data_IF_541857135684
#
_entry.id   IF_541857135684
#
_cell.length_a   1.000
_cell.length_b   1.000
_cell.length_c   1.000
_cell.angle_alpha   90.00
_cell.angle_beta   90.00
_cell.angle_gamma   90.00
#
_symmetry.space_group_name_H-M   'P 1'
#
loop_
_entity.id
_entity.type
_entity.pdbx_description
1 polymer ?
#
# COMPACT_ATOMS: atom_id res chain seq x y z
N UNK A 1 23.21 -37.11 15.90
CA UNK A 1 22.61 -36.36 15.06
C UNK A 1 21.42 -36.11 14.48
N UNK A 2 20.67 -34.88 15.43
CA UNK A 2 19.01 -34.20 15.43
C UNK A 2 19.07 -32.90 15.24
N UNK A 3 20.23 -32.09 15.04
CA UNK A 3 20.14 -30.71 15.04
C UNK A 3 19.87 -29.55 14.01
N UNK A 4 20.24 -31.28 12.40
CA UNK A 4 20.05 -30.60 11.14
C UNK A 4 19.25 -30.24 10.31
N UNK A 5 18.04 -31.22 11.17
CA UNK A 5 16.99 -30.96 10.16
C UNK A 5 15.63 -29.39 10.63
N UNK A 6 16.20 -28.74 11.04
CA UNK A 6 15.24 -27.68 11.55
C UNK A 6 15.63 -26.54 10.41
N UNK A 7 17.10 -26.53 10.23
CA UNK A 7 18.07 -24.81 9.25
C UNK A 7 17.53 -25.06 7.94
N UNK A 8 16.42 -26.35 7.51
CA UNK A 8 16.27 -25.92 6.05
C UNK A 8 14.88 -26.08 5.82
N UNK A 9 13.98 -25.66 7.04
CA UNK A 9 12.83 -25.09 6.56
C UNK A 9 13.02 -23.20 6.59
N UNK A 10 14.01 -22.79 6.48
CA UNK A 10 14.00 -21.11 6.74
C UNK A 10 14.77 -20.75 4.93
N UNK A 11 14.45 -21.25 4.12
CA UNK A 11 14.41 -20.90 2.87
C UNK A 11 13.82 -19.16 3.01
N UNK A 12 14.42 -18.55 2.50
CA UNK A 12 13.66 -17.18 2.58
C UNK A 12 12.64 -17.62 1.39
N UNK A 13 11.53 -17.17 2.15
CA UNK A 13 10.49 -17.38 0.88
C UNK A 13 9.97 -16.24 0.76
N UNK A 14 10.86 -15.24 0.07
CA UNK A 14 11.20 -13.78 -1.10
C UNK A 14 10.00 -13.60 -0.79
N UNK A 15 9.36 -12.53 -0.37
CA UNK A 15 8.15 -11.93 -0.04
C UNK A 15 8.27 -10.67 -0.70
N UNK A 16 7.36 -9.74 -1.29
CA UNK A 16 7.27 -8.76 -1.99
C UNK A 16 6.31 -7.98 -1.93
N UNK A 17 6.55 -6.45 -2.21
CA UNK A 17 5.54 -5.34 -1.43
C UNK A 17 5.58 -4.46 -2.41
N UNK A 18 4.42 -3.84 -2.89
CA UNK A 18 4.39 -2.72 -3.40
C UNK A 18 4.38 -1.56 -2.05
N UNK A 19 4.77 -0.25 -2.24
CA UNK A 19 4.89 0.57 -1.42
C UNK A 19 3.70 0.97 -0.88
N UNK A 20 3.40 1.72 0.67
CA UNK A 20 2.01 1.92 1.27
C UNK A 20 1.07 2.64 0.87
N UNK A 21 0.53 2.20 0.26
CA UNK A 21 -0.89 2.63 -0.54
C UNK A 21 -1.98 2.86 -0.01
N UNK A 22 -3.21 3.95 -0.25
CA UNK A 22 -4.74 3.65 -0.20
C UNK A 22 -5.22 1.90 -1.12
N UNK A 23 -5.76 2.36 -2.06
CA UNK A 23 -5.97 1.23 -3.11
C UNK A 23 -5.04 1.10 -4.64
N UNK A 24 -4.52 2.27 -4.93
CA UNK A 24 -4.09 1.84 -6.15
C UNK A 24 -2.95 3.25 -6.20
N UNK A 25 -2.93 4.65 -4.85
CA UNK A 25 -2.04 5.50 -4.61
C UNK A 25 -1.09 5.26 -3.98
N UNK A 26 0.14 5.74 -4.16
CA UNK A 26 0.95 5.64 -3.07
C UNK A 26 0.65 6.73 -1.63
N UNK A 27 0.96 6.80 -0.50
CA UNK A 27 0.51 7.30 0.03
C UNK A 27 2.20 7.63 0.78
N UNK A 28 2.03 9.10 1.90
CA UNK A 28 3.22 9.25 1.83
C UNK A 28 3.34 8.43 3.69
N UNK A 29 3.34 7.30 4.05
CA UNK A 29 3.15 6.35 5.21
C UNK A 29 4.10 5.69 4.71
N UNK A 30 4.80 5.21 5.67
CA UNK A 30 6.10 3.98 5.61
C UNK A 30 5.75 2.96 6.46
N UNK A 31 6.37 1.54 6.11
CA UNK A 31 6.79 0.70 7.42
C UNK A 31 7.72 1.26 7.95
N UNK A 32 7.19 1.19 9.47
CA UNK A 32 8.25 1.73 10.29
C UNK A 32 9.25 0.55 10.17
N UNK A 33 10.42 1.69 10.57
CA UNK A 33 12.08 0.92 10.89
C UNK A 33 12.09 -0.70 11.09
N UNK A 34 12.66 -1.49 10.90
CA UNK A 34 13.12 -2.54 11.10
C UNK A 34 11.52 -3.36 11.18
N UNK A 35 10.52 -2.95 10.52
CA UNK A 35 9.70 -3.59 10.30
C UNK A 35 9.54 -4.20 9.24
N UNK A 36 8.80 -5.22 9.04
CA UNK A 36 8.26 -5.67 7.72
C UNK A 36 7.01 -5.86 7.29
N UNK A 37 6.10 -5.49 6.50
CA UNK A 37 4.76 -6.09 5.72
C UNK A 37 4.95 -6.68 5.45
N UNK A 38 3.77 -7.86 5.10
CA UNK A 38 3.69 -9.10 4.54
C UNK A 38 2.16 -8.86 4.04
N UNK A 39 1.80 -9.25 3.18
CA UNK A 39 0.87 -8.62 2.13
C UNK A 39 0.62 -9.87 0.70
N UNK A 40 -0.92 -10.04 1.02
CA UNK A 40 -1.45 -11.04 -0.16
C UNK A 40 -2.55 -10.46 -0.70
N UNK A 41 -2.50 -10.28 -2.33
CA UNK A 41 -3.53 -8.82 -2.52
C UNK A 41 -4.15 -10.48 -3.65
N UNK A 42 -5.12 -10.02 -3.97
CA UNK A 42 -5.84 -10.40 -5.44
C UNK A 42 -5.38 -9.95 -6.48
N UNK A 43 -4.57 -10.21 -7.70
CA UNK A 43 -4.27 -9.24 -8.44
C UNK A 43 -5.62 -8.67 -8.88
N UNK A 44 -5.97 -7.43 -9.61
CA UNK A 44 -6.68 -6.79 -10.59
C UNK A 44 -7.20 -7.39 -11.43
N UNK A 45 -8.11 -8.06 -11.38
CA UNK A 45 -8.83 -8.76 -11.79
C UNK A 45 -9.84 -7.51 -12.98
N UNK A 46 -8.94 -7.22 -14.16
CA UNK A 46 -9.67 -6.37 -15.74
C UNK A 46 -11.10 -7.22 -15.85
N UNK A 47 -12.35 -6.74 -15.36
CA UNK A 47 -13.61 -7.24 -15.65
C UNK A 47 -14.07 -6.80 -16.99
N UNK A 48 -13.19 -6.77 -18.00
CA UNK A 48 -13.84 -6.66 -19.24
C UNK A 48 -15.10 -7.25 -19.18
N UNK A 49 -16.03 -6.65 -19.68
CA UNK A 49 -17.74 -7.49 -20.24
C UNK A 49 -17.99 -8.64 -20.21
N UNK A 50 -17.16 -9.72 -19.71
CA UNK A 50 -17.58 -11.08 -19.94
C UNK A 50 -16.95 -12.01 -18.44
N UNK A 51 -16.32 -11.68 -18.00
CA UNK A 51 -15.45 -12.39 -16.72
C UNK A 51 -16.08 -12.46 -15.55
N UNK A 52 -16.39 -13.32 -14.65
CA UNK A 52 -17.12 -13.17 -13.69
C UNK A 52 -15.83 -12.90 -12.56
N UNK A 53 -16.49 -12.26 -11.23
CA UNK A 53 -14.96 -11.60 -10.48
C UNK A 53 -14.75 -12.52 -9.64
N UNK A 54 -14.68 -14.31 -10.43
CA UNK A 54 -14.08 -14.99 -9.13
C UNK A 54 -13.79 -16.05 -10.63
N UNK A 55 -13.06 -15.68 -11.79
CA UNK A 55 -12.36 -16.17 -12.71
C UNK A 55 -10.69 -16.12 -12.33
N UNK A 56 -10.28 -17.27 -11.40
CA UNK A 56 -8.92 -17.06 -11.02
C UNK A 56 -8.51 -15.88 -10.45
N UNK A 57 -8.27 -15.42 -9.04
CA UNK A 57 -7.80 -14.15 -8.88
C UNK A 57 -6.67 -14.95 -8.58
N UNK A 58 -5.72 -14.01 -9.57
CA UNK A 58 -3.90 -14.33 -9.66
C UNK A 58 -3.91 -13.32 -8.04
N UNK A 59 -3.00 -14.59 -7.25
CA UNK A 59 -2.83 -13.78 -6.03
C UNK A 59 -1.31 -13.01 -6.09
N UNK A 60 -1.16 -11.81 -5.76
CA UNK A 60 -0.35 -11.25 -5.51
C UNK A 60 0.59 -11.23 -4.46
N UNK A 61 1.18 -11.81 -3.99
CA UNK A 61 2.34 -11.60 -2.59
C UNK A 61 3.05 -10.32 -2.49
N UNK A 62 3.45 -9.77 -1.61
CA UNK A 62 3.66 -8.41 -1.25
C UNK A 62 4.51 -8.33 -0.31
N UNK A 63 6.05 -7.61 -0.17
CA UNK A 63 6.52 -7.10 0.93
C UNK A 63 7.16 -5.94 1.42
N UNK A 64 6.55 -5.35 2.22
CA UNK A 64 7.59 -3.59 2.30
C UNK A 64 8.15 -3.88 3.37
N UNK A 65 9.11 -3.08 3.45
CA UNK A 65 10.60 -3.42 4.47
C UNK A 65 10.96 -1.76 4.84
N UNK A 66 10.86 -1.79 6.17
CA UNK A 66 11.15 -0.15 6.63
C UNK A 66 12.49 0.23 6.59
N UNK A 67 13.06 0.94 6.39
CA UNK A 67 14.74 1.23 6.06
C UNK A 67 14.63 2.63 7.06
N UNK A 68 16.33 2.45 7.60
CA UNK A 68 16.56 3.55 8.04
C UNK A 68 16.14 5.14 7.07
N UNK A 69 16.44 6.41 8.11
CA UNK A 69 16.24 7.38 7.01
C UNK A 69 14.99 8.11 6.14
N UNK A 70 13.72 7.54 6.55
CA UNK A 70 12.33 6.98 6.06
C UNK A 70 12.19 6.44 4.72
N UNK A 71 12.87 5.45 4.65
CA UNK A 71 12.79 4.63 3.34
C UNK A 71 12.22 3.58 4.02
N UNK A 72 11.75 3.40 2.63
CA UNK A 72 10.85 2.14 2.40
C UNK A 72 11.26 1.12 1.31
N UNK A 73 11.63 -0.13 0.80
CA UNK A 73 11.84 -0.77 0.20
C UNK A 73 10.52 -2.08 -0.16
N UNK A 74 9.99 -2.23 -1.67
CA UNK A 74 9.18 -3.32 -1.95
C UNK A 74 9.90 -4.19 -2.45
N UNK A 75 8.97 -5.47 -2.58
CA UNK A 75 9.28 -6.20 -3.59
C UNK A 75 8.01 -7.13 -3.68
N UNK A 76 7.03 -6.96 -4.57
CA UNK A 76 6.14 -7.58 -5.28
C UNK A 76 6.70 -8.72 -6.06
N UNK A 77 5.40 -9.41 -6.39
CA UNK A 77 5.84 -11.00 -7.21
C UNK A 77 4.32 -10.54 -7.88
N UNK A 78 3.97 -10.20 -9.51
CA UNK A 78 3.52 -10.14 -10.19
C UNK A 78 2.93 -11.31 -11.39
N UNK A 79 2.08 -11.72 -11.45
CA UNK A 79 1.92 -12.63 -12.30
C UNK A 79 2.01 -11.89 -13.87
N UNK A 80 2.45 -12.69 -14.91
CA UNK A 80 2.40 -12.31 -16.45
C UNK A 80 2.21 -13.22 -17.12
N UNK A 81 1.87 -12.50 -18.61
CA UNK A 81 1.55 -13.70 -19.89
C UNK A 81 3.22 -14.28 -20.29
N UNK A 82 3.00 -15.63 -20.57
CA UNK A 82 1.22 -16.25 -20.15
C UNK A 82 1.72 -16.75 -18.97
N UNK A 83 0.38 -17.09 -18.72
CA UNK A 83 -0.22 -17.56 -17.09
C UNK A 83 0.55 -18.75 -16.24
N UNK A 84 0.98 -18.25 -15.41
CA UNK A 84 2.05 -18.91 -14.57
C UNK A 84 3.83 -19.03 -14.56
N UNK A 85 3.98 -17.74 -15.32
CA UNK A 85 5.25 -16.85 -15.09
C UNK A 85 4.83 -15.59 -14.14
N UNK A 86 6.17 -15.66 -13.13
CA UNK A 86 5.90 -14.67 -11.96
C UNK A 86 7.45 -13.75 -12.07
N UNK A 87 7.03 -12.90 -11.87
CA UNK A 87 8.12 -11.75 -12.37
C UNK A 87 8.42 -10.79 -10.70
N UNK A 88 9.60 -10.64 -10.85
CA UNK A 88 9.44 -10.16 -9.54
C UNK A 88 10.22 -8.36 -9.83
N UNK A 89 9.21 -7.68 -8.99
CA UNK A 89 8.87 -6.09 -9.18
C UNK A 89 9.54 -5.41 -7.72
N UNK A 90 10.77 -4.61 -7.78
CA UNK A 90 11.09 -3.93 -7.08
C UNK A 90 10.00 -2.47 -6.83
N UNK A 91 10.18 -1.91 -5.86
CA UNK A 91 9.44 -0.92 -5.56
C UNK A 91 10.52 0.18 -4.21
N UNK A 92 10.57 1.55 -4.46
CA UNK A 92 10.74 2.22 -3.89
C UNK A 92 10.22 3.58 -3.21
N UNK A 93 10.49 3.90 -1.78
CA UNK A 93 9.75 4.78 -1.75
C UNK A 93 10.56 5.58 -0.53
N UNK A 94 10.83 6.64 -0.73
CA UNK A 94 11.56 8.21 0.50
C UNK A 94 10.30 9.19 0.79
N UNK A 95 10.47 9.43 2.00
CA UNK A 95 9.56 10.10 2.75
C UNK A 95 10.26 11.61 3.17
N UNK A 96 10.79 12.46 2.77
CA UNK A 96 12.40 13.59 2.99
C UNK A 96 11.40 13.94 4.13
N UNK A 97 9.96 14.57 4.14
CA UNK A 97 9.52 15.25 4.93
C UNK A 97 8.11 14.41 5.61
N UNK A 98 8.47 14.64 6.94
CA UNK A 98 7.28 14.29 7.53
C UNK A 98 6.03 15.68 7.72
N UNK A 99 4.82 15.20 8.13
CA UNK A 99 3.55 15.93 8.38
C UNK A 99 3.88 16.66 9.42
N UNK A 100 3.53 17.81 9.28
CA UNK A 100 3.45 18.43 10.87
C UNK A 100 2.08 19.81 10.62
N UNK A 101 1.92 20.54 11.61
CA UNK A 101 0.70 21.34 11.70
C UNK A 101 0.52 22.28 10.52
N UNK A 102 1.93 22.51 9.80
CA UNK A 102 1.90 23.65 8.63
C UNK A 102 2.55 22.88 7.42
N UNK A 103 3.30 21.76 7.71
CA UNK A 103 3.47 21.50 6.46
C UNK A 103 2.88 20.05 5.74
N UNK A 104 2.64 19.65 4.53
CA UNK A 104 2.30 18.47 4.32
C UNK A 104 3.47 17.12 4.36
N UNK A 105 3.15 16.41 4.52
CA UNK A 105 4.24 15.10 4.48
C UNK A 105 4.15 15.21 2.58
N UNK A 106 5.33 14.99 2.51
CA UNK A 106 6.18 14.41 1.18
C UNK A 106 6.12 13.07 0.67
N UNK A 107 6.40 12.86 0.00
CA UNK A 107 6.70 11.49 -0.23
C UNK A 107 7.00 10.91 -2.21
N UNK A 108 8.55 10.76 -2.63
CA UNK A 108 8.84 10.24 -3.66
C UNK A 108 9.09 9.28 -3.68
N UNK A 109 9.01 8.22 -4.89
CA UNK A 109 9.71 6.57 -5.40
C UNK A 109 9.55 6.05 -6.62
N UNK A 110 9.90 4.95 -6.90
CA UNK A 110 9.72 4.31 -8.10
C UNK A 110 9.21 2.79 -8.12
N UNK A 111 8.04 2.36 -8.62
CA UNK A 111 7.66 1.24 -8.35
C UNK A 111 7.98 0.42 -9.79
N UNK A 112 7.61 -0.71 -9.57
CA UNK A 112 7.45 -1.46 -10.84
C UNK A 112 9.29 -1.55 -11.86
N UNK A 113 10.30 -1.09 -11.13
CA UNK A 113 11.42 -1.88 -11.19
C UNK A 113 11.84 -3.08 -11.02
N UNK A 114 11.91 -3.80 -12.19
CA UNK A 114 12.41 -5.39 -12.93
C UNK A 114 12.39 -5.38 -14.47
N UNK A 115 13.18 -6.57 -14.53
CA UNK A 115 13.12 -6.75 -15.64
C UNK A 115 11.75 -7.05 -16.93
N UNK A 116 11.54 -6.25 -17.71
CA UNK A 116 10.27 -6.77 -18.52
C UNK A 116 9.41 -5.41 -18.22
N UNK A 117 9.28 -4.88 -17.12
CA UNK A 117 8.23 -3.43 -16.61
C UNK A 117 9.05 -2.31 -17.06
N UNK A 118 8.19 -1.29 -17.30
CA UNK A 118 8.54 0.16 -17.60
C UNK A 118 8.09 0.53 -16.19
N UNK A 119 8.95 1.24 -15.51
CA UNK A 119 9.26 1.77 -14.31
C UNK A 119 8.28 2.59 -13.85
N UNK A 120 7.58 3.00 -12.99
CA UNK A 120 6.89 4.19 -12.48
C UNK A 120 7.62 5.09 -11.72
N UNK A 121 7.65 6.54 -12.26
CA UNK A 121 7.83 7.15 -10.95
C UNK A 121 6.65 8.31 -10.13
N UNK A 122 6.75 8.35 -8.87
CA UNK A 122 5.65 9.09 -7.94
C UNK A 122 6.27 10.54 -7.30
N UNK A 123 5.32 11.38 -7.67
CA UNK A 123 4.83 11.91 -6.13
C UNK A 123 4.45 12.28 -5.34
N UNK A 124 4.38 12.28 -3.97
CA UNK A 124 2.70 12.61 -3.39
C UNK A 124 2.81 13.32 -1.99
N UNK A 125 1.92 14.24 -1.96
CA UNK A 125 2.10 14.93 -0.92
C UNK A 125 0.42 14.39 0.38
N UNK A 126 0.81 14.28 1.27
CA UNK A 126 -0.41 14.22 2.10
C UNK A 126 -0.58 15.31 3.62
N UNK A 127 -1.89 15.31 3.51
CA UNK A 127 -2.33 16.50 4.66
C UNK A 127 -3.39 15.79 4.86
N UNK A 128 -3.19 16.05 6.47
CA UNK A 128 -4.97 15.19 7.40
C UNK A 128 -5.33 16.83 8.17
N UNK A 129 -6.35 16.94 8.07
CA UNK A 129 -7.10 18.14 8.24
C UNK A 129 -7.36 18.49 9.46
N UNK A 130 -8.06 19.74 9.98
CA UNK A 130 -7.35 19.48 11.46
C UNK A 130 -6.19 18.58 12.32
N UNK A 131 -5.57 18.94 12.00
CA UNK A 131 -3.91 18.16 12.14
C UNK A 131 -4.02 18.73 14.00
N UNK A 132 -3.80 20.24 14.17
CA UNK A 132 -3.65 20.85 15.38
C UNK A 132 -4.83 20.31 16.45
N UNK A 133 -5.65 20.13 16.19
CA UNK A 133 -7.50 19.51 16.61
C UNK A 133 -7.27 18.42 17.04
N UNK A 134 -6.51 17.21 16.06
CA UNK A 134 -6.62 15.59 16.65
C UNK A 134 -5.45 15.23 17.81
N UNK A 135 -4.51 15.84 17.28
CA UNK A 135 -3.28 16.01 18.16
C UNK A 135 -3.76 16.46 19.68
N UNK A 136 -4.21 17.83 19.40
CA UNK A 136 -5.01 18.58 21.52
C UNK A 136 -5.78 17.42 22.19
N UNK A 137 -6.58 16.62 21.03
CA UNK A 137 -7.07 15.85 21.45
C UNK A 137 -7.05 14.30 21.96
N UNK A 138 -5.91 13.90 20.89
CA UNK A 138 -4.81 12.69 21.43
C UNK A 138 -4.39 12.84 23.00
N UNK A 139 -3.59 14.20 22.59
CA UNK A 139 -3.17 14.49 24.19
C UNK A 139 -4.23 14.45 25.63
N UNK A 140 -5.60 14.89 25.35
CA UNK A 140 -6.54 15.10 25.70
C UNK A 140 -7.31 13.20 26.56
N UNK A 141 -7.43 12.63 25.82
CA UNK A 141 -8.08 10.95 25.12
C UNK A 141 -7.57 10.47 26.39
N UNK A 142 -6.10 10.89 26.62
CA UNK A 142 -5.39 9.57 27.73
C UNK A 142 -6.67 9.50 28.93
N UNK A 143 -7.74 10.51 29.16
CA UNK A 143 -8.75 9.91 30.12
C UNK A 143 -10.01 10.09 30.02
N UNK A 144 -10.07 9.87 28.40
CA UNK A 144 -11.49 9.62 28.06
C UNK A 144 -11.11 8.67 26.92
N UNK A 145 -12.32 7.81 26.56
CA UNK A 145 -12.18 7.22 25.49
C UNK A 145 -13.20 7.83 23.77
N UNK A 146 -12.80 9.12 24.02
CA UNK A 146 -13.35 9.86 22.74
C UNK A 146 -12.31 9.59 21.88
N UNK A 147 -12.47 8.70 20.83
CA UNK A 147 -11.08 8.99 19.77
C UNK A 147 -11.94 9.89 18.60
N UNK A 148 -11.17 11.53 18.38
CA UNK A 148 -11.19 11.98 17.22
C UNK A 148 -10.06 11.36 15.84
N UNK A 149 -10.95 11.51 14.95
CA UNK A 149 -10.38 11.19 13.73
C UNK A 149 -10.55 11.87 12.42
N UNK A 150 -9.08 12.30 11.89
CA UNK A 150 -8.38 13.02 10.75
C UNK A 150 -8.85 12.37 10.06
N UNK A 151 -9.74 13.44 9.04
CA UNK A 151 -9.37 12.88 7.35
C UNK A 151 -8.22 13.78 7.08
N UNK A 152 -7.98 12.43 5.71
CA UNK A 152 -6.29 12.78 5.56
C UNK A 152 -6.18 13.50 4.09
N UNK A 153 -6.16 14.24 3.32
CA UNK A 153 -5.90 14.16 2.04
C UNK A 153 -4.74 14.08 1.07
N UNK A 154 -4.44 13.30 0.41
CA UNK A 154 -3.86 12.95 -0.58
C UNK A 154 -3.43 13.48 -2.46
N UNK A 155 -2.74 13.96 -2.44
CA UNK A 155 -2.45 14.64 -3.97
C UNK A 155 -1.36 14.32 -4.42
N UNK A 156 -0.95 14.36 -5.93
CA UNK A 156 0.44 14.02 -6.11
C UNK A 156 0.49 13.75 -7.73
N UNK A 157 1.65 13.44 -8.82
CA UNK A 157 2.16 12.85 -9.86
C UNK A 157 3.00 11.43 -9.86
N UNK A 158 2.27 10.63 -11.19
CA UNK A 158 2.64 9.26 -11.15
C UNK A 158 2.94 9.53 -12.51
N UNK A 159 4.60 9.33 -12.81
CA UNK A 159 5.19 9.21 -14.47
C UNK A 159 4.51 7.84 -14.36
N UNK A 160 4.08 7.60 -15.85
CA UNK A 160 4.56 6.09 -16.64
C UNK A 160 5.21 6.14 -17.76
N UNK A 161 5.38 4.74 -18.37
CA UNK A 161 6.28 4.63 -19.72
C UNK A 161 5.74 5.99 -20.73
N UNK A 162 4.22 5.93 -20.84
CA UNK A 162 4.02 6.33 -21.45
C UNK A 162 3.05 7.81 -21.38
N UNK A 163 2.79 8.10 -20.11
CA UNK A 163 1.80 9.73 -19.53
C UNK A 163 2.40 10.03 -18.57
N UNK A 164 2.12 11.02 -17.97
CA UNK A 164 1.76 11.97 -16.67
C UNK A 164 0.25 11.67 -15.80
N UNK A 165 -0.16 11.40 -15.15
CA UNK A 165 -1.05 11.04 -14.20
C UNK A 165 -1.37 11.40 -12.97
N UNK A 166 -2.18 12.32 -12.50
CA UNK A 166 -2.76 12.80 -11.61
C UNK A 166 -2.91 12.05 -10.59
N UNK A 167 -2.78 11.83 -9.42
CA UNK A 167 -3.21 11.39 -7.94
C UNK A 167 -3.87 11.90 -7.27
N UNK A 168 -5.24 11.73 -6.51
CA UNK A 168 -6.07 12.30 -5.85
C UNK A 168 -6.69 10.90 -4.84
N UNK A 169 -6.22 11.47 -3.31
CA UNK A 169 -7.10 10.29 -2.36
C UNK A 169 -7.41 11.08 -1.14
N UNK A 170 -8.11 10.27 -0.30
CA UNK A 170 -8.92 10.15 0.63
C UNK A 170 -8.74 9.10 1.69
N UNK A 171 -8.26 9.17 2.83
CA UNK A 171 -8.94 8.33 4.15
C UNK A 171 -9.09 9.17 5.03
N UNK A 172 -10.08 8.05 5.85
CA UNK A 172 -10.72 8.84 7.11
C UNK A 172 -10.35 7.76 7.81
N UNK A 173 -9.81 7.48 9.63
CA UNK A 173 -10.19 6.82 10.56
C UNK A 173 -11.71 6.97 11.19
N UNK A 174 -12.28 5.65 10.95
CA UNK A 174 -13.85 5.61 11.67
C UNK A 174 -13.84 5.50 13.03
N UNK A 175 -12.95 4.29 13.38
CA UNK A 175 -12.53 4.19 14.63
C UNK A 175 -11.39 3.31 14.81
N UNK A 176 -10.67 2.37 16.37
CA UNK A 176 -9.70 2.11 16.10
C UNK A 176 -9.20 0.67 14.69
N UNK A 177 -10.42 0.23 14.63
CA UNK A 177 -10.19 -0.74 13.99
C UNK A 177 -11.14 -0.64 12.46
N UNK A 178 -11.51 0.80 11.89
CA UNK A 178 -11.57 0.69 10.48
C UNK A 178 -11.41 2.03 10.26
N UNK A 179 -10.78 2.03 8.86
CA UNK A 179 -10.25 3.11 8.06
C UNK A 179 -11.28 3.39 7.02
N UNK A 180 -11.50 4.14 6.22
CA UNK A 180 -12.16 3.95 4.84
C UNK A 180 -11.52 5.29 4.10
N UNK A 181 -11.23 4.30 3.13
CA UNK A 181 -10.38 5.44 1.92
C UNK A 181 -11.29 5.14 0.42
N UNK A 182 -10.77 6.35 -0.21
CA UNK A 182 -11.21 6.95 -1.82
C UNK A 182 -9.82 7.26 -2.65
N UNK A 183 -9.53 6.83 -3.71
CA UNK A 183 -8.46 7.20 -4.39
C UNK A 183 -9.08 7.37 -5.73
N UNK A 184 -7.98 7.76 -6.69
CA UNK A 184 -8.42 8.12 -7.92
C UNK A 184 -7.06 8.71 -9.14
N UNK A 185 -6.90 8.06 -10.29
CA UNK A 185 -5.92 7.94 -10.90
C UNK A 185 -6.38 8.44 -12.07
N UNK A 186 -5.89 9.21 -12.53
CA UNK A 186 -6.35 9.98 -14.02
C UNK A 186 -6.11 9.67 -15.28
N UNK A 187 -6.95 9.41 -16.10
CA UNK A 187 -6.44 8.44 -17.33
C UNK A 187 -7.62 7.40 -17.76
N UNK A 188 -8.02 7.33 -18.81
CA UNK A 188 -8.80 6.60 -19.46
C UNK A 188 -8.64 4.90 -18.56
N UNK A 189 -7.22 4.46 -19.09
CA UNK A 189 -6.64 3.21 -18.35
C UNK A 189 -6.96 2.73 -16.85
N UNK A 190 -7.45 4.21 -16.02
CA UNK A 190 -7.36 4.08 -14.48
C UNK A 190 -8.61 3.74 -13.79
N UNK A 191 -9.18 3.90 -12.98
CA UNK A 191 -9.77 3.85 -11.61
C UNK A 191 -10.13 4.79 -10.70
N UNK A 192 -11.15 4.81 -10.59
CA UNK A 192 -11.23 5.14 -9.07
C UNK A 192 -11.65 4.38 -8.12
N UNK A 193 -11.29 3.97 -6.58
CA UNK A 193 -11.65 3.10 -6.06
C UNK A 193 -12.04 3.36 -4.65
N UNK A 194 -12.62 2.73 -3.83
CA UNK A 194 -13.51 2.93 -2.93
C UNK A 194 -13.31 1.61 -1.48
N UNK A 195 -13.09 1.95 -0.85
CA UNK A 195 -12.74 0.82 0.25
C UNK A 195 -12.62 1.05 1.75
N UNK A 196 -12.10 0.00 2.60
CA UNK A 196 -11.53 0.48 3.81
C UNK A 196 -10.46 -0.74 4.09
N UNK A 197 -10.55 -0.56 5.24
CA UNK A 197 -9.23 -1.38 6.19
C UNK A 197 -9.79 -1.69 7.23
N UNK A 198 -9.96 -3.09 7.76
CA UNK A 198 -10.12 -3.60 8.90
C UNK A 198 -9.04 -3.85 9.63
N UNK A 199 -8.77 -3.21 10.88
CA UNK A 199 -7.59 -3.40 11.68
C UNK A 199 -7.90 -4.63 13.03
N UNK A 200 -7.56 -5.82 12.40
CA UNK A 200 -7.70 -7.22 13.44
C UNK A 200 -6.85 -6.67 14.77
N UNK A 201 -5.54 -6.28 14.64
CA UNK A 201 -4.58 -6.19 15.76
C UNK A 201 -3.51 -5.25 15.55
N UNK A 202 -2.57 -5.08 15.74
CA UNK A 202 -1.29 -3.69 16.04
C UNK A 202 -0.57 -4.65 14.79
N UNK A 203 -1.03 -6.41 13.95
CA UNK A 203 -0.02 -6.68 13.37
C UNK A 203 -0.99 -7.23 11.90
N UNK A 204 -1.95 -7.23 12.22
CA UNK A 204 -2.83 -8.00 11.42
C UNK A 204 -4.41 -6.92 10.61
N UNK A 205 -4.29 -6.94 9.47
CA UNK A 205 -5.40 -5.97 8.77
C UNK A 205 -5.43 -6.81 7.93
N UNK A 206 -7.33 -6.30 7.18
CA UNK A 206 -7.82 -6.77 5.65
C UNK A 206 -8.47 -5.84 5.65
N UNK A 207 -8.37 -5.81 4.05
CA UNK A 207 -8.50 -4.70 3.09
C UNK A 207 -9.42 -5.00 2.08
N UNK A 208 -10.76 -4.44 1.92
CA UNK A 208 -11.33 -4.47 0.72
C UNK A 208 -12.04 -3.28 0.21
N UNK A 209 -12.00 -3.05 -1.20
CA UNK A 209 -12.27 -2.41 -1.58
C UNK A 209 -12.88 -2.35 -3.69
N UNK A 210 -13.99 -1.77 -4.08
CA UNK A 210 -14.50 -2.08 -4.99
C UNK A 210 -13.43 -0.67 -6.27
N UNK A 211 -13.13 -1.33 -7.26
CA UNK A 211 -13.29 -0.65 -8.12
C UNK A 211 -13.89 0.17 -9.51
N UNK A 212 -13.80 1.47 -10.18
CA UNK A 212 -14.64 1.68 -11.29
C UNK A 212 -13.71 2.54 -11.85
N UNK A 213 -13.33 1.85 -13.24
CA UNK A 213 -12.51 2.76 -14.60
C UNK A 213 -13.32 3.98 -15.01
N UNK A 214 -12.32 4.76 -15.30
CA UNK A 214 -12.99 5.81 -15.69
C UNK A 214 -13.54 6.25 -16.83
N UNK A 215 -13.67 4.59 -17.30
CA UNK A 215 -14.50 4.98 -19.23
C UNK A 215 -15.26 4.05 -18.66
N UNK A 216 -16.36 3.95 -19.24
CA UNK A 216 -17.52 3.43 -18.60
C UNK A 216 -17.39 1.25 -19.23
N UNK A 217 -16.65 1.44 -19.96
CA UNK A 217 -16.74 -0.53 -20.51
C UNK A 217 -15.17 -0.47 -19.82
N UNK A 218 -14.50 0.09 -18.97
CA UNK A 218 -13.16 -0.28 -18.71
C UNK A 218 -12.91 -0.70 -17.10
N UNK A 219 -12.66 -1.56 -16.57
CA UNK A 219 -11.90 -1.83 -14.88
C UNK A 219 -13.22 -1.68 -14.14
N UNK A 220 -13.82 -2.62 -13.93
CA UNK A 220 -14.63 -3.10 -12.33
C UNK A 220 -14.02 -3.97 -11.68
N UNK A 221 -13.54 -3.76 -10.41
CA UNK A 221 -13.22 -4.66 -9.90
C UNK A 221 -13.08 -4.98 -8.09
N UNK A 222 -12.78 -5.60 -7.54
CA UNK A 222 -12.64 -5.77 -6.53
C UNK A 222 -11.19 -6.32 -5.87
N UNK A 223 -10.52 -5.41 -4.99
CA UNK A 223 -9.56 -6.01 -4.26
C UNK A 223 -9.62 -6.49 -3.13
N UNK A 224 -8.66 -7.17 -2.66
CA UNK A 224 -8.58 -7.81 -1.54
C UNK A 224 -7.58 -8.17 -0.70
N UNK A 225 -7.23 -7.91 0.31
CA UNK A 225 -5.94 -7.65 0.58
C UNK A 225 -5.76 -7.95 2.12
N UNK A 226 -4.80 -8.89 2.37
CA UNK A 226 -4.67 -9.93 3.80
C UNK A 226 -3.24 -9.02 4.42
N UNK A 227 -3.13 -8.39 5.32
CA UNK A 227 -1.47 -8.19 5.92
C UNK A 227 -1.20 -8.25 7.03
N UNK A 228 0.06 -8.84 6.83
CA UNK A 228 0.64 -9.14 8.34
C UNK A 228 2.02 -8.26 8.95
N UNK A 229 2.19 -7.61 9.56
CA UNK A 229 3.48 -6.95 9.78
C UNK A 229 4.06 -7.04 11.40
N UNK A 230 5.37 -7.57 11.56
CA UNK A 230 6.07 -8.34 12.07
C UNK A 230 7.22 -6.85 12.50
N UNK A 231 7.84 -6.93 13.68
CA UNK A 231 9.63 -6.70 13.94
C UNK A 231 10.50 -8.07 13.44
N UNK A 232 11.27 -7.47 12.76
CA UNK A 232 12.46 -7.94 12.83
C UNK A 232 13.34 -7.67 13.85
N UNK A 233 13.88 -9.10 14.32
CA UNK A 233 14.10 -9.01 15.63
C UNK A 233 15.86 -9.00 15.25
N UNK A 234 16.30 -8.08 15.56
CA UNK A 234 17.34 -7.49 16.11
C UNK A 234 18.49 -7.92 14.25
N UNK A 235 18.09 -7.75 13.37
CA UNK A 235 19.15 -7.83 12.04
C UNK A 235 20.33 -6.80 12.54
N UNK A 236 21.72 -7.43 12.62
CA UNK A 236 22.74 -6.84 12.67
C UNK A 236 23.01 -5.92 13.32
N UNK A 237 23.48 -6.09 14.66
CA UNK A 237 24.59 -5.53 15.41
C UNK A 237 26.02 -5.96 14.83
N UNK A 238 26.36 -4.68 13.93
CA UNK A 238 27.54 -5.14 13.55
C UNK A 238 28.75 -4.15 14.68
#
# INVERSE_FOLDING_TARGET
>A
MRRALVLACLAPVAAWASPSMLNQIPTTDLVPEKQVSLQLQNGNTEVSGRSSLFHQPELMPQSEFGLPWNLEAGLDVAPSDPPHDYRPILNLKWTPVREDYRVPAIALGATQLGVGFDPNYFLVLSKTLNYQQIQYQKFRAHHRNIKLRGIRLHGGLLRTANAWRALVGTDAEVNDHFVIYADWISGAQNAVAVGGVFVIDKQNSIQASVLRGNVEDRVSGLILQVTHTFELAHPFEW
#
